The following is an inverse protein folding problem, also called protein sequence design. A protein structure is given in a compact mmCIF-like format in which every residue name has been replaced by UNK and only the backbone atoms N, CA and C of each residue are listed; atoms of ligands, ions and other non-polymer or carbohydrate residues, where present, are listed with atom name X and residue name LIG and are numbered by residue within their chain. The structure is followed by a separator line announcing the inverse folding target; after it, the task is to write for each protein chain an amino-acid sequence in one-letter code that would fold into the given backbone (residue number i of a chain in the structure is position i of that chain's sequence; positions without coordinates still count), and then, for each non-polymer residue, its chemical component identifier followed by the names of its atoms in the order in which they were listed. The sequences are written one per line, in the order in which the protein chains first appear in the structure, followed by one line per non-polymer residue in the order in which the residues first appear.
data_IF_311011521220
#
_entry.id   IF_311011521220
#
_cell.length_a   1.000
_cell.length_b   1.000
_cell.length_c   1.000
_cell.angle_alpha   90.00
_cell.angle_beta   90.00
_cell.angle_gamma   90.00
#
_symmetry.space_group_name_H-M   'P 1'
#
loop_
_entity.id
_entity.type
_entity.pdbx_description
1 polymer ?
#
# COMPACT_ATOMS: atom_id res chain seq x y z
N UNK A 1 7.18 7.54 7.80
CA UNK A 1 5.87 6.87 6.87
C UNK A 1 6.59 7.27 5.64
N UNK A 2 7.59 8.60 4.61
CA UNK A 2 7.70 8.93 3.56
C UNK A 2 8.54 7.86 2.97
N UNK A 3 10.08 7.74 3.84
CA UNK A 3 11.13 6.88 3.64
C UNK A 3 10.38 5.43 3.47
N UNK A 4 9.61 4.99 3.77
CA UNK A 4 9.23 3.33 3.89
C UNK A 4 8.82 3.15 1.94
N UNK A 5 8.54 4.24 1.69
CA UNK A 5 7.79 4.30 -0.14
C UNK A 5 9.22 4.71 -0.65
N UNK A 6 10.26 5.85 -0.13
CA UNK A 6 11.24 6.25 -0.72
C UNK A 6 12.32 5.40 -1.02
N UNK A 7 12.47 4.33 0.00
CA UNK A 7 13.91 3.87 0.23
C UNK A 7 13.50 2.23 0.89
N UNK A 8 12.24 1.97 1.53
CA UNK A 8 11.64 0.81 1.82
C UNK A 8 10.94 -0.09 1.07
N UNK A 9 10.32 -0.74 2.29
CA UNK A 9 9.48 -1.90 1.73
C UNK A 9 8.39 -1.47 0.97
N UNK A 10 7.84 -0.35 1.06
CA UNK A 10 6.65 -0.12 0.36
C UNK A 10 6.78 0.85 -0.80
N UNK A 11 7.92 0.83 -1.52
CA UNK A 11 8.22 1.34 -3.11
C UNK A 11 7.13 0.94 -3.99
N UNK A 12 6.05 0.39 -3.84
CA UNK A 12 5.25 -0.08 -5.10
C UNK A 12 4.29 1.05 -4.93
N UNK A 13 4.01 1.77 -4.08
CA UNK A 13 3.27 2.90 -3.92
C UNK A 13 3.81 4.16 -4.45
N UNK A 14 5.53 4.24 -4.61
CA UNK A 14 5.35 5.39 -5.66
C UNK A 14 4.57 5.74 -6.61
N UNK A 15 4.25 6.84 -6.99
CA UNK A 15 3.48 7.68 -7.61
C UNK A 15 4.52 9.23 -8.46
N UNK A 16 5.15 8.95 -10.04
CA UNK A 16 5.82 9.93 -10.28
C UNK A 16 5.13 11.33 -10.32
N UNK A 17 5.87 12.18 -10.01
CA UNK A 17 5.62 13.69 -9.30
C UNK A 17 4.43 13.74 -8.26
N UNK A 18 4.14 13.05 -7.27
CA UNK A 18 3.29 12.66 -6.19
C UNK A 18 3.90 11.85 -5.13
N UNK A 19 4.43 12.87 -3.80
CA UNK A 19 5.55 12.19 -2.80
C UNK A 19 4.29 11.38 -2.26
N UNK A 20 4.38 10.47 -2.09
CA UNK A 20 3.74 9.30 -1.11
C UNK A 20 4.27 9.07 -0.04
N UNK A 21 3.51 8.77 1.19
CA UNK A 21 3.87 8.38 3.02
C UNK A 21 2.71 7.37 2.70
N UNK A 22 3.44 6.01 3.46
CA UNK A 22 2.69 4.90 3.49
C UNK A 22 3.35 3.79 4.45
N UNK A 23 2.78 2.60 4.46
CA UNK A 23 3.37 1.73 5.42
C UNK A 23 2.69 0.55 4.89
N UNK A 24 3.96 -0.74 4.31
CA UNK A 24 3.31 -1.76 4.18
C UNK A 24 2.66 -2.53 5.58
N UNK A 25 1.93 -3.80 5.57
CA UNK A 25 1.34 -5.09 5.97
C UNK A 25 1.67 -6.36 5.79
N UNK A 26 0.98 -7.36 6.77
CA UNK A 26 0.78 -8.37 6.71
C UNK A 26 0.49 -8.86 7.46
N UNK A 27 -1.20 -9.09 7.48
CA UNK A 27 -1.67 -9.78 8.34
C UNK A 27 -2.33 -11.24 8.02
N UNK A 28 -1.62 -12.19 8.91
CA UNK A 28 -2.07 -13.44 8.92
C UNK A 28 -3.16 -14.58 9.07
N UNK A 29 -3.72 -14.72 8.53
CA UNK A 29 -5.12 -15.22 8.92
C UNK A 29 -5.24 -16.86 8.77
N UNK A 30 -6.15 -17.39 9.23
CA UNK A 30 -6.56 -19.01 9.63
C UNK A 30 -7.85 -19.05 9.57
N UNK A 31 -7.69 -19.90 7.94
CA UNK A 31 -8.94 -21.03 8.22
C UNK A 31 -8.48 -22.20 8.27
N UNK A 32 -9.01 -22.88 9.63
CA UNK A 32 -8.50 -24.19 9.90
C UNK A 32 -8.20 -25.10 9.20
N UNK A 33 -6.51 -25.81 9.24
CA UNK A 33 -6.00 -26.51 7.77
C UNK A 33 -6.13 -26.26 6.32
N UNK A 34 -6.00 -24.59 6.06
CA UNK A 34 -6.09 -24.58 4.72
C UNK A 34 -5.19 -23.97 3.93
N UNK A 35 -3.36 -23.65 4.70
CA UNK A 35 -2.58 -23.50 4.12
C UNK A 35 -2.85 -22.06 3.54
N UNK A 36 -3.64 -21.19 4.37
CA UNK A 36 -4.23 -20.02 3.56
C UNK A 36 -2.67 -18.58 3.99
N UNK A 37 -3.37 -18.08 2.53
CA UNK A 37 -1.56 -17.06 2.72
C UNK A 37 -2.09 -15.48 3.32
N UNK A 38 -1.25 -15.03 3.75
CA UNK A 38 -1.71 -13.85 4.33
C UNK A 38 -1.93 -12.78 3.79
N UNK A 39 -2.78 -11.51 4.48
CA UNK A 39 -3.41 -10.71 3.18
C UNK A 39 -2.01 -9.80 2.93
N UNK A 40 -2.72 -9.12 2.33
CA UNK A 40 -1.34 -8.04 1.78
C UNK A 40 -1.82 -6.65 1.93
N UNK A 41 -1.34 -5.78 2.95
CA UNK A 41 -1.55 -4.33 3.24
C UNK A 41 -1.00 -3.28 3.21
N UNK A 42 -2.05 -2.73 2.62
CA UNK A 42 -1.21 -0.90 2.77
C UNK A 42 -1.53 0.24 3.17
N UNK A 43 -1.70 1.13 3.76
CA UNK A 43 -2.02 2.38 4.21
C UNK A 43 -1.14 3.45 3.81
N UNK A 44 -1.64 4.64 3.52
CA UNK A 44 -0.88 5.60 3.27
C UNK A 44 -1.82 6.92 2.68
N UNK A 45 -1.30 8.34 2.57
CA UNK A 45 -1.45 9.07 1.97
C UNK A 45 -0.40 10.11 1.07
N UNK A 46 -1.37 11.12 0.19
CA UNK A 46 -0.83 11.67 -0.54
C UNK A 46 -1.45 13.19 -1.25
N UNK A 47 -0.49 14.21 -1.42
CA UNK A 47 0.84 14.35 -1.21
C UNK A 47 1.52 14.95 0.35
N UNK A 48 2.33 14.12 1.05
CA UNK A 48 2.57 14.24 2.04
C UNK A 48 2.71 15.36 2.48
N UNK A 49 3.08 16.26 2.24
CA UNK A 49 3.03 17.57 2.36
C UNK A 49 2.03 17.96 2.56
N UNK A 50 1.04 17.85 1.91
CA UNK A 50 -0.78 18.73 1.71
C UNK A 50 -1.44 17.66 1.40
N UNK A 51 -1.64 16.68 2.29
CA UNK A 51 -2.35 15.65 1.91
C UNK A 51 -3.67 15.93 1.15
N UNK A 52 -3.91 15.39 0.12
CA UNK A 52 -5.48 15.43 -0.40
C UNK A 52 -6.05 14.41 -0.54
N UNK A 53 -5.28 12.96 -0.25
CA UNK A 53 -6.08 11.52 0.08
C UNK A 53 -5.62 10.63 1.08
N UNK A 54 -6.55 9.90 1.49
CA UNK A 54 -5.88 9.00 2.73
C UNK A 54 -6.47 7.49 2.08
N UNK A 55 -5.95 6.64 2.20
CA UNK A 55 -6.14 5.53 1.80
C UNK A 55 -5.66 3.84 2.23
N UNK A 56 -6.67 3.19 2.42
CA UNK A 56 -6.21 1.86 2.74
C UNK A 56 -6.35 0.38 1.86
N UNK A 57 -5.30 -0.17 1.52
CA UNK A 57 -5.19 -1.58 0.67
C UNK A 57 -5.23 -2.61 1.13
N UNK A 58 -6.48 -3.48 1.01
CA UNK A 58 -6.16 -5.11 1.81
C UNK A 58 -6.42 -6.01 0.25
N UNK A 59 -5.81 -6.78 0.22
CA UNK A 59 -5.58 -7.46 -0.63
C UNK A 59 -5.93 -9.20 0.00
N UNK A 60 -7.28 -9.91 0.10
CA UNK A 60 -6.82 -10.97 0.78
C UNK A 60 -6.27 -11.98 -0.49
N UNK A 61 -5.67 -12.88 0.72
CA UNK A 61 -4.69 -14.06 0.21
C UNK A 61 -3.58 -13.38 -0.69
N UNK A 62 -3.42 -12.11 -0.20
CA UNK A 62 -2.30 -11.25 -1.24
C UNK A 62 -0.72 -11.19 -1.33
N UNK A 63 -0.50 -12.32 0.13
CA UNK A 63 1.12 -12.71 0.46
C UNK A 63 1.83 -11.46 1.12
N UNK A 64 2.92 -11.66 1.47
CA UNK A 64 3.58 -11.01 2.28
C UNK A 64 4.03 -9.43 1.99
N UNK A 65 4.12 -8.66 2.61
CA UNK A 65 4.95 -7.52 2.54
C UNK A 65 4.10 -6.41 2.09
N UNK A 66 2.85 -6.79 1.40
CA UNK A 66 2.09 -5.48 1.35
C UNK A 66 2.21 -5.37 -0.59
N UNK A 67 2.77 -6.20 -0.88
CA UNK A 67 3.48 -5.57 -1.56
C UNK A 67 2.58 -5.63 -3.26
N UNK A 68 1.48 -6.10 -2.96
CA UNK A 68 0.66 -6.42 -3.89
C UNK A 68 -0.35 -5.08 -3.71
N UNK A 69 -0.98 -4.73 -2.50
CA UNK A 69 -1.52 -3.69 -1.70
C UNK A 69 -0.96 -2.34 -2.29
N UNK A 70 0.80 -2.33 -2.05
CA UNK A 70 1.38 -0.97 -2.62
C UNK A 70 1.25 -0.64 -4.10
N UNK A 71 1.28 -1.40 -4.71
CA UNK A 71 0.97 -1.54 -6.22
C UNK A 71 -0.14 -1.22 -6.48
N UNK A 72 -1.45 -1.97 -6.19
CA UNK A 72 -3.05 -1.28 -6.30
C UNK A 72 -2.65 0.62 -5.80
N UNK A 73 -2.34 0.62 -4.34
CA UNK A 73 -2.50 1.75 -4.11
C UNK A 73 -1.41 3.04 -4.72
N UNK A 74 -0.58 2.77 -5.42
CA UNK A 74 -0.25 3.67 -6.31
C UNK A 74 -1.04 3.94 -7.74
N UNK A 75 -1.82 2.84 -8.32
CA UNK A 75 -2.75 3.23 -9.38
C UNK A 75 -4.12 4.33 -8.90
N UNK A 76 -4.13 4.03 -7.56
CA UNK A 76 -5.59 4.65 -7.16
C UNK A 76 -5.04 6.28 -6.60
N UNK A 77 -3.54 6.30 -6.10
CA UNK A 77 -3.27 7.76 -5.73
C UNK A 77 -3.24 8.57 -6.90
N UNK A 78 -2.47 7.61 -8.11
CA UNK A 78 -2.29 8.50 -9.47
C UNK A 78 -4.04 8.89 -10.02
N UNK A 79 -4.86 8.10 -9.88
CA UNK A 79 -6.12 8.58 -10.92
C UNK A 79 -6.83 9.60 -9.74
N UNK A 80 -6.89 9.39 -8.60
CA UNK A 80 -7.31 10.43 -7.56
C UNK A 80 -6.94 11.83 -7.81
N UNK A 81 -5.67 11.80 -8.62
CA UNK A 81 -4.52 12.91 -7.91
C UNK A 81 -4.46 13.51 -9.50
N UNK A 82 -5.05 12.93 -10.69
CA UNK A 82 -4.82 13.19 -11.75
C UNK A 82 -5.73 14.21 -12.23
N UNK A 83 -5.82 15.45 -12.25
CA UNK A 83 -6.42 16.13 -12.63
C UNK A 83 -6.97 16.07 -14.24
#
# INVERSE_FOLDING_TARGET
MREVVAQGTGGNASVYGIKVAGKTGTADHKEEGSGAKPHSWFIGFAPYENPEIALAVIVEDGGQGGVLAASIASGVIKEALSK
#
